data_IF_168077310926
#
_entry.id   IF_168077310926
#
_cell.length_a   1.000
_cell.length_b   1.000
_cell.length_c   1.000
_cell.angle_alpha   90.00
_cell.angle_beta   90.00
_cell.angle_gamma   90.00
#
_symmetry.space_group_name_H-M   'P 1'
#
loop_
_entity.id
_entity.type
_entity.pdbx_description
1 polymer ?
#
# COMPACT_ATOMS: atom_id res chain seq x y z
N UNK A 1 22.33 27.52 -5.78
CA UNK A 1 21.32 25.94 -5.21
C UNK A 1 20.34 26.44 -5.74
N UNK A 2 19.77 25.20 -7.07
CA UNK A 2 19.03 24.99 -7.80
C UNK A 2 17.89 24.21 -6.73
N UNK A 3 16.63 24.99 -7.16
CA UNK A 3 15.58 24.18 -6.41
C UNK A 3 15.40 22.89 -6.74
N UNK A 4 15.44 21.77 -6.81
CA UNK A 4 14.72 20.40 -7.50
C UNK A 4 13.31 20.69 -7.95
N UNK A 5 12.89 20.37 -8.85
CA UNK A 5 11.39 20.55 -9.49
C UNK A 5 11.01 19.86 -8.56
N UNK A 6 9.57 20.09 -7.82
CA UNK A 6 8.83 19.24 -6.82
C UNK A 6 7.84 18.82 -8.04
N UNK A 7 7.84 16.84 -8.40
CA UNK A 7 7.47 16.29 -9.04
C UNK A 7 6.07 16.39 -8.45
N UNK A 8 5.03 16.24 -9.18
CA UNK A 8 4.20 16.21 -8.94
C UNK A 8 3.83 14.74 -8.21
N UNK A 9 2.85 14.68 -6.96
CA UNK A 9 3.26 13.30 -6.38
C UNK A 9 2.40 12.20 -7.07
N UNK A 10 2.70 10.97 -6.74
CA UNK A 10 2.46 10.22 -7.73
C UNK A 10 0.77 9.90 -7.54
N UNK A 11 0.00 9.65 -8.38
CA UNK A 11 -1.34 9.36 -8.00
C UNK A 11 -1.23 8.30 -7.15
N UNK A 12 -1.11 8.18 -5.99
CA UNK A 12 -0.82 6.90 -5.16
C UNK A 12 -2.31 6.53 -4.47
N UNK A 13 -2.50 5.71 -5.86
CA UNK A 13 -3.91 4.99 -5.03
C UNK A 13 -3.67 3.76 -6.02
N UNK A 14 -4.52 2.64 -5.70
CA UNK A 14 -4.49 1.19 -6.52
C UNK A 14 -5.61 2.37 -7.55
N UNK A 15 -5.25 1.49 -8.76
CA UNK A 15 -6.28 1.20 -9.74
C UNK A 15 -7.59 0.59 -9.79
N UNK A 16 -8.89 1.12 -10.09
CA UNK A 16 -10.31 0.54 -10.42
C UNK A 16 -10.80 0.40 -11.29
N UNK A 17 -11.73 -0.36 -11.54
CA UNK A 17 -12.51 -0.43 -13.07
C UNK A 17 -11.70 -0.22 -14.25
N UNK A 18 -12.24 0.95 -14.44
CA UNK A 18 -11.87 1.13 -16.27
C UNK A 18 -10.05 1.89 -15.91
N UNK A 19 -9.40 1.83 -14.37
CA UNK A 19 -8.48 2.70 -14.71
C UNK A 19 -7.23 0.89 -14.58
N UNK A 20 -8.12 0.38 -14.64
CA UNK A 20 -6.99 -1.31 -15.07
C UNK A 20 -6.70 -1.46 -16.29
N UNK A 21 -5.70 -1.28 -16.52
CA UNK A 21 -4.96 -1.12 -18.25
C UNK A 21 -4.70 -2.84 -18.50
N UNK A 22 -4.35 -3.39 -17.66
CA UNK A 22 -3.89 -4.81 -18.15
C UNK A 22 -5.38 -5.84 -18.59
N UNK A 23 -5.14 -6.63 -20.16
CA UNK A 23 -6.52 -7.21 -19.91
C UNK A 23 -6.91 -8.54 -19.54
N UNK A 24 -5.68 -9.06 -18.77
CA UNK A 24 -5.85 -10.32 -17.87
C UNK A 24 -5.83 -9.65 -16.49
N UNK A 25 -6.25 -10.21 -15.87
CA UNK A 25 -6.46 -10.13 -13.98
C UNK A 25 -7.00 -11.88 -13.93
N UNK A 26 -5.85 -11.64 -12.60
CA UNK A 26 -6.27 -12.49 -11.45
C UNK A 26 -7.48 -11.92 -10.43
N UNK A 27 -8.30 -12.47 -10.02
CA UNK A 27 -9.12 -12.14 -9.15
C UNK A 27 -9.67 -13.01 -8.13
N UNK A 28 -9.98 -12.28 -7.24
CA UNK A 28 -10.38 -12.18 -6.04
C UNK A 28 -11.89 -11.79 -5.40
N UNK A 29 -12.54 -12.63 -4.93
CA UNK A 29 -14.16 -12.40 -4.47
C UNK A 29 -13.80 -11.60 -3.12
N UNK A 30 -14.63 -11.15 -2.60
CA UNK A 30 -14.90 -10.36 -1.69
C UNK A 30 -14.89 -11.47 -0.03
N UNK A 31 -14.99 -12.36 -0.47
CA UNK A 31 -15.22 -13.29 0.39
C UNK A 31 -13.38 -14.06 0.42
N UNK A 32 -13.10 -13.32 -0.31
CA UNK A 32 -11.58 -14.02 -0.55
C UNK A 32 -11.38 -15.37 -0.95
N UNK A 33 -12.18 -16.01 -2.05
CA UNK A 33 -11.67 -16.97 -2.46
C UNK A 33 -11.46 -16.23 -3.95
N UNK A 34 -10.50 -17.39 -4.74
CA UNK A 34 -9.79 -17.34 -5.95
C UNK A 34 -10.70 -17.85 -7.08
N UNK A 35 -11.00 -16.85 -7.32
CA UNK A 35 -11.61 -17.24 -9.34
C UNK A 35 -10.84 -17.37 -10.33
N UNK A 36 -9.49 -17.22 -10.29
CA UNK A 36 -8.80 -18.00 -10.90
C UNK A 36 -8.44 -16.30 -11.95
N UNK A 37 -7.96 -16.34 -13.14
CA UNK A 37 -7.37 -15.62 -14.20
C UNK A 37 -8.33 -15.47 -15.26
N UNK A 38 -8.75 -14.08 -15.57
CA UNK A 38 -10.09 -14.33 -16.03
C UNK A 38 -9.42 -12.42 -17.15
N UNK A 39 -10.75 -12.13 -17.99
CA UNK A 39 -10.95 -11.32 -18.72
C UNK A 39 -11.20 -10.01 -17.67
N UNK A 40 -10.24 -8.71 -17.87
CA UNK A 40 -10.77 -7.68 -16.87
C UNK A 40 -11.96 -7.28 -16.85
N UNK A 41 -12.42 -7.38 -18.22
CA UNK A 41 -14.19 -6.82 -18.88
C UNK A 41 -15.13 -7.77 -18.02
N UNK A 42 -14.85 -9.24 -18.06
CA UNK A 42 -15.80 -10.35 -17.06
C UNK A 42 -15.77 -9.75 -15.55
N UNK A 43 -14.49 -9.66 -14.88
CA UNK A 43 -14.40 -8.86 -13.94
C UNK A 43 -14.92 -8.63 -13.03
N UNK A 44 -15.34 -6.82 -13.65
CA UNK A 44 -15.56 -5.53 -13.76
C UNK A 44 -17.11 -5.81 -13.92
N UNK A 45 -17.51 -6.91 -15.07
CA UNK A 45 -19.41 -7.18 -15.20
C UNK A 45 -19.62 -7.69 -13.64
N UNK A 46 -18.87 -8.82 -13.33
CA UNK A 46 -18.70 -9.33 -11.99
C UNK A 46 -18.75 -8.90 -10.51
N UNK A 47 -17.94 -8.16 -10.65
CA UNK A 47 -17.88 -6.75 -9.52
C UNK A 47 -19.16 -6.02 -9.31
N UNK A 48 -19.37 -5.70 -10.56
CA UNK A 48 -20.55 -5.20 -10.93
C UNK A 48 -22.20 -5.42 -10.16
N UNK A 49 -21.99 -6.82 -10.33
CA UNK A 49 -23.04 -7.92 -10.25
C UNK A 49 -23.45 -8.00 -8.64
N UNK A 50 -21.68 -7.50 -7.72
CA UNK A 50 -22.13 -8.38 -6.72
C UNK A 50 -22.36 -6.41 -5.75
N UNK A 51 -22.45 -5.40 -6.98
CA UNK A 51 -22.53 -4.14 -6.27
C UNK A 51 -20.94 -3.84 -5.51
N UNK A 52 -20.00 -4.44 -6.05
CA UNK A 52 -18.83 -3.76 -5.45
C UNK A 52 -17.53 -3.38 -6.62
N UNK A 53 -16.61 -2.69 -6.42
CA UNK A 53 -15.83 -2.20 -7.63
C UNK A 53 -14.90 -3.25 -7.87
N UNK A 54 -14.00 -3.63 -8.96
CA UNK A 54 -12.80 -4.53 -9.36
C UNK A 54 -11.53 -3.14 -9.00
N UNK A 55 -10.81 -3.47 -7.78
CA UNK A 55 -9.83 -3.18 -7.40
C UNK A 55 -8.49 -4.21 -7.74
N UNK A 56 -7.78 -3.13 -8.35
CA UNK A 56 -6.28 -3.87 -8.32
C UNK A 56 -5.23 -3.59 -7.08
N UNK A 57 -5.30 -4.85 -6.29
CA UNK A 57 -4.37 -4.69 -5.21
C UNK A 57 -3.15 -5.16 -5.42
N UNK A 58 -2.37 -5.79 -6.31
CA UNK A 58 -1.29 -5.47 -6.85
C UNK A 58 -1.27 -5.79 -8.08
N UNK A 59 -0.26 -4.64 -8.55
CA UNK A 59 -0.14 -4.41 -10.15
C UNK A 59 1.21 -5.33 -10.67
N UNK A 60 2.33 -5.45 -9.21
CA UNK A 60 3.53 -5.90 -9.56
C UNK A 60 3.36 -7.66 -9.93
N UNK A 61 2.54 -8.16 -10.02
CA UNK A 61 2.15 -9.73 -10.54
C UNK A 61 1.56 -9.82 -11.78
N UNK A 62 2.29 -10.77 -11.94
CA UNK A 62 1.38 -11.12 -13.55
C UNK A 62 1.08 -13.14 -13.50
N UNK A 63 -0.72 -12.76 -13.86
CA UNK A 63 -0.87 -11.29 -13.98
C UNK A 63 -1.64 -10.83 -12.74
N UNK A 64 -1.86 -9.64 -13.15
CA UNK A 64 -2.06 -8.60 -12.10
C UNK A 64 -3.00 -9.13 -11.13
N UNK A 65 -3.43 -8.99 -9.74
CA UNK A 65 -4.00 -9.55 -9.02
C UNK A 65 -5.13 -7.81 -8.60
N UNK A 66 -6.54 -8.01 -9.34
CA UNK A 66 -7.77 -7.30 -8.92
C UNK A 66 -8.70 -8.68 -7.51
N UNK A 67 -9.16 -7.82 -6.78
CA UNK A 67 -10.46 -7.77 -5.83
C UNK A 67 -11.28 -7.39 -5.92
N UNK A 68 -12.65 -7.90 -5.19
CA UNK A 68 -14.07 -6.64 -5.32
C UNK A 68 -13.92 -6.07 -3.98
N UNK A 69 -14.04 -5.03 -3.89
CA UNK A 69 -14.06 -4.27 -2.96
C UNK A 69 -14.53 -3.14 -2.96
N UNK A 70 -14.49 -2.09 -2.02
CA UNK A 70 -15.01 -0.65 -2.10
C UNK A 70 -14.20 -0.06 -1.97
N UNK A 71 -13.48 1.21 -3.36
CA UNK A 71 -12.66 1.85 -3.33
C UNK A 71 -12.32 3.23 -2.10
N UNK A 72 -13.64 3.27 -1.97
CA UNK A 72 -13.90 4.35 -0.77
C UNK A 72 -13.92 3.65 1.02
N UNK A 73 -13.58 2.47 1.06
CA UNK A 73 -13.62 1.75 2.44
C UNK A 73 -12.26 1.43 2.27
N UNK A 74 -11.98 1.30 0.83
CA UNK A 74 -10.24 0.46 1.26
C UNK A 74 -9.12 1.64 1.61
N UNK A 75 -9.55 2.81 0.90
CA UNK A 75 -9.27 3.84 1.09
C UNK A 75 -8.58 4.59 2.04
N UNK A 76 -10.02 4.65 2.98
CA UNK A 76 -9.93 5.10 4.49
C UNK A 76 -8.89 4.06 5.26
N UNK A 77 -9.00 2.46 5.11
CA UNK A 77 -8.76 1.61 5.97
C UNK A 77 -7.12 1.94 5.49
N UNK A 78 -6.63 1.81 4.32
CA UNK A 78 -5.03 2.05 4.02
C UNK A 78 -4.56 3.36 4.76
N UNK A 79 -5.34 4.49 4.54
CA UNK A 79 -5.03 6.23 5.19
C UNK A 79 -5.19 5.73 6.58
N UNK A 80 -6.07 5.17 7.33
CA UNK A 80 -5.68 4.60 9.09
C UNK A 80 -4.86 4.03 9.58
N UNK A 81 -4.55 2.72 8.56
CA UNK A 81 -3.71 2.24 8.80
C UNK A 81 -1.62 2.54 8.74
N UNK A 82 -2.15 3.46 7.76
CA UNK A 82 -0.88 4.20 7.11
C UNK A 82 -0.07 5.39 8.67
N UNK A 83 -1.56 5.90 8.58
CA UNK A 83 -0.97 6.87 9.93
C UNK A 83 -1.08 5.95 11.42
N UNK A 84 -1.32 4.87 11.43
CA UNK A 84 -1.21 4.25 12.82
C UNK A 84 0.27 3.91 12.67
N UNK A 85 0.82 3.47 11.56
CA UNK A 85 1.97 2.62 11.27
C UNK A 85 2.90 4.00 11.60
N UNK A 86 2.92 5.42 11.25
CA UNK A 86 3.36 6.14 11.52
C UNK A 86 3.83 6.47 12.60
N UNK A 87 2.44 6.16 13.56
CA UNK A 87 2.33 6.57 14.50
C UNK A 87 3.40 5.80 15.63
N UNK A 88 2.96 4.47 15.30
CA UNK A 88 3.77 3.26 15.72
C UNK A 88 4.95 3.34 15.97
N UNK A 89 5.83 3.84 14.71
CA UNK A 89 7.59 3.91 14.12
C UNK A 89 7.95 4.86 15.16
N UNK A 90 8.71 3.92 16.00
CA UNK A 90 9.47 4.47 16.97
C UNK A 90 10.67 5.43 16.86
N UNK A 91 10.40 6.79 16.35
CA UNK A 91 11.73 7.24 15.54
C UNK A 91 13.17 6.82 17.11
N UNK A 92 14.01 6.02 16.52
CA UNK A 92 14.75 6.35 17.56
C UNK A 92 15.92 7.38 17.27
N UNK A 93 15.48 8.50 18.24
CA UNK A 93 16.51 8.88 18.23
C UNK A 93 17.83 8.82 19.04
N UNK A 94 18.75 8.51 17.45
CA UNK A 94 19.88 8.25 18.04
C UNK A 94 20.66 9.32 19.07
N UNK A 95 20.53 9.27 20.21
CA UNK A 95 21.54 9.66 21.14
C UNK A 95 23.07 9.98 21.25
N UNK A 96 23.38 10.75 20.37
CA UNK A 96 25.04 10.63 20.05
C UNK A 96 25.37 10.83 21.55
N UNK A 97 26.37 10.07 22.54
CA UNK A 97 26.58 10.43 23.46
C UNK A 97 27.97 10.86 22.68
N UNK A 98 28.73 12.19 23.15
CA UNK A 98 29.91 12.87 22.93
C UNK A 98 30.60 12.30 24.53
N UNK A 99 30.89 10.67 24.61
CA UNK A 99 32.56 10.59 25.46
C UNK A 99 33.52 11.31 25.32
N UNK A 100 33.67 12.36 26.54
CA UNK A 100 35.56 12.96 26.58
C UNK A 100 35.91 11.74 27.16
N UNK A 101 36.80 11.67 26.41
CA UNK A 101 38.55 10.35 27.16
C UNK A 101 38.61 10.98 28.44
N UNK A 102 38.31 11.47 29.75
CA UNK A 102 38.56 10.99 30.85
C UNK A 102 38.40 10.24 31.71
N UNK A 103 39.15 9.23 30.82
CA UNK A 103 39.30 7.79 32.03
C UNK A 103 39.17 8.34 33.41
N UNK A 104 38.26 7.99 34.28
CA UNK A 104 38.35 7.23 35.88
C UNK A 104 37.88 6.02 35.70
N UNK A 105 38.17 5.05 36.57
CA UNK A 105 38.53 3.61 36.67
C UNK A 105 37.54 4.14 38.33
N UNK A 106 36.50 3.62 38.21
CA UNK A 106 35.83 3.43 39.65
C UNK A 106 34.50 3.54 39.28
N UNK A 107 33.69 2.44 39.47
CA UNK A 107 34.15 1.00 39.79
C UNK A 107 32.46 0.35 39.30
N UNK A 108 32.72 -1.05 38.99
CA UNK A 108 31.37 -1.61 38.57
C UNK A 108 30.12 -1.84 39.45
N UNK A 109 28.82 -1.53 39.14
CA UNK A 109 27.80 -1.64 39.72
C UNK A 109 26.52 -1.86 38.61
#
# INVERSE_FOLDING_TARGET
MTRRPLAPPPINGPRFNEFIVSPKVRVIDQDGENLGVMYTREAMEQAQAVGLDLVEVSPNADPPVAKFLDVGKFKYEAQKKANLARKSQKTQEIKEIKMRPNIDDHDYD
#
